data_IF_367070777904
#
_entry.id   IF_367070777904
#
_cell.length_a   1.000
_cell.length_b   1.000
_cell.length_c   1.000
_cell.angle_alpha   90.00
_cell.angle_beta   90.00
_cell.angle_gamma   90.00
#
_symmetry.space_group_name_H-M   'P 1'
#
loop_
_entity.id
_entity.type
_entity.pdbx_description
1 polymer ?
#
# COMPACT_ATOMS: atom_id res chain seq x y z
N UNK A 1 -17.26 -3.02 -7.15
CA UNK A 1 -15.92 -3.01 -6.81
C UNK A 1 -15.65 -3.20 -5.51
N UNK A 2 -14.53 -4.86 -5.76
CA UNK A 2 -13.71 -5.64 -4.89
C UNK A 2 -12.28 -4.69 -4.56
N UNK A 3 -12.44 -3.16 -3.82
CA UNK A 3 -11.51 -2.92 -3.28
C UNK A 3 -11.23 -2.91 -1.47
N UNK A 4 -12.19 -3.42 -0.92
CA UNK A 4 -12.03 -4.13 0.16
C UNK A 4 -11.31 -4.94 0.85
N UNK A 5 -10.55 -4.97 1.97
CA UNK A 5 -9.30 -6.08 2.18
C UNK A 5 -10.70 -7.32 2.85
N UNK A 6 -11.15 -6.72 3.37
CA UNK A 6 -12.26 -8.11 3.94
C UNK A 6 -12.82 -9.42 3.08
N UNK A 7 -13.06 -8.68 1.72
CA UNK A 7 -13.42 -9.64 0.51
C UNK A 7 -12.62 -10.42 0.29
N UNK A 8 -11.03 -10.14 0.86
CA UNK A 8 -9.48 -11.59 0.30
C UNK A 8 -9.52 -11.92 1.82
N UNK A 9 -10.23 -11.85 2.45
CA UNK A 9 -10.25 -12.45 4.24
C UNK A 9 -9.39 -12.14 5.08
N UNK A 10 -9.21 -10.72 4.94
CA UNK A 10 -8.68 -10.20 6.18
C UNK A 10 -10.15 -9.73 7.09
N UNK A 11 -9.41 -9.94 8.84
CA UNK A 11 -10.52 -9.87 9.81
C UNK A 11 -10.00 -8.54 10.74
N UNK A 12 -8.98 -7.94 10.88
CA UNK A 12 -8.53 -6.82 11.32
C UNK A 12 -9.06 -6.70 12.88
N UNK A 13 -8.77 -8.15 13.21
CA UNK A 13 -8.81 -7.78 14.67
C UNK A 13 -7.73 -7.67 15.70
N UNK A 14 -6.01 -6.99 15.02
CA UNK A 14 -5.18 -7.07 15.61
C UNK A 14 -4.34 -8.60 16.03
N UNK A 15 -4.95 -9.52 15.40
CA UNK A 15 -3.97 -10.91 15.76
C UNK A 15 -4.06 -11.71 14.77
N UNK A 16 -4.83 -11.52 14.10
CA UNK A 16 -4.78 -12.87 13.29
C UNK A 16 -3.80 -12.08 11.82
N UNK A 17 -2.59 -12.69 11.17
CA UNK A 17 -1.82 -12.03 10.29
C UNK A 17 -2.77 -11.53 8.72
N UNK A 18 -3.24 -10.65 8.38
CA UNK A 18 -3.78 -10.06 7.30
C UNK A 18 -3.26 -10.47 6.27
N UNK A 19 -1.87 -10.30 6.10
CA UNK A 19 -0.71 -9.90 5.17
C UNK A 19 -1.15 -10.95 3.77
N UNK A 20 -1.34 -11.59 3.71
CA UNK A 20 -2.14 -12.60 2.63
C UNK A 20 -3.48 -12.53 1.78
N UNK A 21 -3.72 -11.74 2.63
CA UNK A 21 -5.54 -10.99 2.30
C UNK A 21 -5.16 -10.17 1.87
N UNK A 22 -4.31 -8.73 1.97
CA UNK A 22 -3.80 -7.58 1.76
C UNK A 22 -2.84 -7.83 0.68
N UNK A 23 -2.07 -8.59 0.36
CA UNK A 23 -1.42 -9.02 -1.31
C UNK A 23 -2.34 -9.20 -2.14
N UNK A 24 -3.28 -10.20 -1.88
CA UNK A 24 -4.68 -10.36 -2.70
C UNK A 24 -5.69 -9.66 -3.26
N UNK A 25 -5.47 -8.62 -2.30
CA UNK A 25 -6.63 -7.43 -2.66
C UNK A 25 -5.54 -6.61 -3.59
N UNK A 26 -4.18 -6.04 -3.51
CA UNK A 26 -3.09 -5.66 -4.44
C UNK A 26 -3.33 -6.15 -5.77
N UNK A 27 -3.22 -7.42 -5.62
CA UNK A 27 -2.94 -8.05 -6.76
C UNK A 27 -3.98 -8.21 -7.67
N UNK A 28 -5.20 -8.39 -7.67
CA UNK A 28 -6.49 -8.47 -8.03
C UNK A 28 -7.71 -7.68 -7.91
N UNK A 29 -6.79 -6.34 -7.19
CA UNK A 29 -7.89 -5.26 -6.71
C UNK A 29 -7.43 -4.10 -8.07
N UNK A 30 -7.93 -2.79 -7.96
CA UNK A 30 -8.14 -1.69 -9.07
C UNK A 30 -7.65 -0.80 -8.81
N UNK A 31 -6.27 -1.12 -7.88
CA UNK A 31 -5.39 0.00 -7.60
C UNK A 31 -6.13 0.40 -5.99
N UNK A 32 -7.25 0.47 -5.75
CA UNK A 32 -7.41 0.82 -4.82
C UNK A 32 -7.59 -0.46 -3.13
N UNK A 33 -6.87 0.11 -2.38
CA UNK A 33 -6.73 -0.95 -1.30
C UNK A 33 -7.09 -0.23 -0.01
N UNK A 34 -8.80 -0.73 0.15
CA UNK A 34 -9.57 -0.03 0.96
C UNK A 34 -9.58 -0.69 2.77
N UNK A 35 -8.73 -0.04 3.77
CA UNK A 35 -9.33 -0.44 5.49
C UNK A 35 -10.38 0.09 5.84
N UNK A 36 -11.48 -0.91 6.13
CA UNK A 36 -12.09 -0.59 6.89
C UNK A 36 -12.12 -0.39 8.64
N UNK A 37 -12.94 -0.13 9.37
CA UNK A 37 -12.81 -0.08 10.52
C UNK A 37 -12.05 -1.30 11.60
N UNK A 38 -11.04 -0.84 11.75
CA UNK A 38 -9.97 -2.18 12.83
C UNK A 38 -8.82 -2.14 12.29
N UNK A 39 -7.85 -3.33 13.41
CA UNK A 39 -6.48 -3.11 13.33
C UNK A 39 -6.00 -4.50 12.52
N UNK A 40 -5.36 -4.71 11.47
CA UNK A 40 -5.04 -5.34 10.35
C UNK A 40 -3.55 -5.48 10.86
N UNK A 41 -3.14 -6.97 11.12
CA UNK A 41 -1.69 -7.00 11.33
C UNK A 41 -1.18 -7.53 10.13
N UNK A 42 -0.14 -7.06 9.76
CA UNK A 42 0.80 -8.09 8.69
C UNK A 42 2.19 -8.20 9.16
N UNK A 43 3.07 -9.14 8.59
CA UNK A 43 4.47 -9.66 9.11
C UNK A 43 5.10 -9.23 7.74
N UNK A 44 5.12 -8.58 6.83
CA UNK A 44 5.94 -8.30 5.84
C UNK A 44 5.24 -7.20 5.06
N UNK A 45 6.12 -6.55 4.63
CA UNK A 45 5.80 -5.43 3.38
C UNK A 45 4.43 -5.73 2.14
N UNK A 46 3.43 -4.80 2.60
CA UNK A 46 3.04 -5.15 1.24
C UNK A 46 3.29 -4.01 -0.23
N UNK A 47 3.86 -4.94 -1.15
CA UNK A 47 4.65 -4.12 -2.08
C UNK A 47 3.68 -3.98 -3.09
N UNK A 48 3.17 -2.63 -3.43
CA UNK A 48 2.63 -1.96 -5.05
C UNK A 48 4.21 -1.32 -5.71
N UNK A 49 4.10 -2.36 -7.04
CA UNK A 49 4.88 -2.20 -8.05
C UNK A 49 3.93 -0.87 -9.23
N UNK A 50 4.38 0.13 -9.42
CA UNK A 50 2.96 1.19 -10.08
C UNK A 50 3.43 0.63 -11.44
N UNK A 51 4.61 0.16 -12.23
CA UNK A 51 4.82 0.10 -13.99
C UNK A 51 3.58 -0.95 -13.60
N UNK A 52 3.30 -2.27 -13.27
CA UNK A 52 2.50 -3.14 -13.76
C UNK A 52 0.81 -3.00 -13.34
N UNK A 53 1.24 -2.55 -11.99
CA UNK A 53 -0.24 -1.94 -11.46
C UNK A 53 -1.25 -1.27 -11.67
N UNK A 54 -0.57 -0.14 -12.20
CA UNK A 54 -1.02 1.63 -12.28
C UNK A 54 -1.05 2.46 -11.35
N UNK A 55 -2.27 2.94 -11.19
CA UNK A 55 -2.04 4.40 -10.31
C UNK A 55 -2.72 3.38 -8.85
N UNK A 56 -2.15 3.99 -7.64
CA UNK A 56 -2.29 3.28 -6.74
C UNK A 56 -2.92 4.12 -5.08
N UNK A 57 -3.93 3.85 -4.29
CA UNK A 57 -4.52 4.31 -3.25
C UNK A 57 -4.90 3.93 -2.41
N UNK A 58 -4.20 3.86 -1.17
CA UNK A 58 -4.27 3.11 0.55
C UNK A 58 -5.31 3.95 0.94
N UNK A 59 -6.16 3.44 1.71
CA UNK A 59 -7.33 4.38 2.25
C UNK A 59 -7.69 3.66 3.44
N UNK A 60 -7.79 4.43 4.69
CA UNK A 60 -8.21 3.77 5.80
C UNK A 60 -9.44 4.19 5.90
N UNK A 61 -10.32 4.26 7.16
CA UNK A 61 -11.39 4.71 7.75
C UNK A 61 -11.91 6.13 8.80
N UNK A 62 -11.00 7.01 8.48
CA UNK A 62 -10.68 7.84 9.26
C UNK A 62 -10.37 8.01 10.34
N UNK A 63 -9.25 7.45 10.44
CA UNK A 63 -8.21 7.12 11.88
C UNK A 63 -8.28 5.92 12.55
N UNK A 64 -9.61 4.92 11.87
CA UNK A 64 -10.00 4.10 12.84
C UNK A 64 -9.79 3.01 12.16
N UNK A 65 -9.20 3.07 11.16
CA UNK A 65 -8.22 1.79 10.62
C UNK A 65 -7.05 1.85 10.65
N UNK A 66 -6.29 0.98 11.46
CA UNK A 66 -4.90 0.88 11.75
C UNK A 66 -4.10 -0.49 11.25
N UNK A 67 -3.21 -0.85 10.56
CA UNK A 67 -2.06 -1.37 9.81
C UNK A 67 -1.26 -1.41 11.01
N UNK A 68 -0.37 -2.73 11.51
CA UNK A 68 0.64 -3.12 12.09
C UNK A 68 1.55 -3.68 11.84
N UNK A 69 2.32 -3.02 11.44
CA UNK A 69 3.75 -3.92 10.85
C UNK A 69 4.63 -4.61 12.49
N UNK A 70 4.02 -6.18 11.92
CA UNK A 70 4.71 -6.97 12.92
C UNK A 70 6.13 -7.45 12.85
N UNK A 71 6.42 -7.10 11.44
CA UNK A 71 7.77 -8.18 10.79
C UNK A 71 8.74 -6.77 10.64
N UNK A 72 9.87 -7.18 10.27
CA UNK A 72 11.22 -6.05 9.81
C UNK A 72 10.40 -5.31 8.33
N UNK A 73 11.06 -4.34 8.27
CA UNK A 73 10.75 -3.62 7.16
C UNK A 73 9.63 -2.77 7.29
N UNK A 74 9.51 -1.80 5.99
CA UNK A 74 8.31 -0.84 5.94
C UNK A 74 6.91 -1.59 5.93
N UNK A 75 6.04 -0.97 6.39
CA UNK A 75 4.66 -1.29 6.38
C UNK A 75 3.93 -1.50 4.47
N UNK A 76 4.35 -0.39 4.34
CA UNK A 76 3.86 -0.47 2.63
C UNK A 76 4.87 0.34 1.76
N UNK A 77 5.36 -0.53 0.86
CA UNK A 77 6.46 -0.40 -0.07
C UNK A 77 5.73 0.25 -1.44
N UNK A 78 6.23 1.16 -2.15
CA UNK A 78 5.57 1.76 -3.36
C UNK A 78 6.82 2.09 -4.25
N UNK A 79 6.72 1.03 -5.38
CA UNK A 79 7.99 1.25 -6.63
C UNK A 79 7.58 1.35 -7.67
N UNK A 80 8.04 2.88 -7.93
CA UNK A 80 7.82 2.81 -9.25
C UNK A 80 9.40 2.86 -10.15
N UNK A 81 9.61 3.51 -11.28
CA UNK A 81 10.51 3.74 -12.31
C UNK A 81 10.86 4.64 -12.91
N UNK A 82 10.51 5.90 -11.98
CA UNK A 82 10.74 7.43 -12.35
C UNK A 82 12.36 7.60 -11.72
N UNK A 83 13.26 8.12 -12.92
CA UNK A 83 14.70 8.38 -12.35
C UNK A 83 15.04 9.46 -12.99
N UNK A 84 14.14 10.53 -13.25
CA UNK A 84 14.43 11.41 -13.81
C UNK A 84 13.74 12.82 -12.71
N UNK A 85 13.85 14.08 -13.63
CA UNK A 85 12.96 15.23 -13.09
C UNK A 85 11.51 15.23 -13.61
N UNK A 86 10.52 15.82 -12.88
CA UNK A 86 9.28 15.93 -13.65
C UNK A 86 8.91 17.11 -15.18
N UNK A 87 10.69 17.23 -15.28
CA UNK A 87 10.46 18.03 -16.66
C UNK A 87 9.72 17.30 -17.94
N UNK A 88 8.86 17.70 -18.42
CA UNK A 88 8.13 17.54 -19.75
C UNK A 88 9.20 17.10 -20.90
N UNK A 89 10.36 17.20 -20.92
CA UNK A 89 11.16 16.89 -21.87
C UNK A 89 12.12 15.74 -21.61
N UNK A 90 11.89 15.44 -20.79
CA UNK A 90 12.81 14.65 -19.79
C UNK A 90 11.91 13.35 -19.58
N UNK A 91 10.86 13.00 -19.86
CA UNK A 91 9.75 12.41 -19.11
C UNK A 91 9.70 10.95 -20.34
N UNK A 92 9.45 9.53 -19.73
CA UNK A 92 8.80 8.96 -20.49
C UNK A 92 6.70 8.48 -20.29
N UNK A 93 6.94 8.33 -21.70
CA UNK A 93 5.47 8.51 -21.37
C UNK A 93 4.39 7.34 -20.73
N UNK A 94 4.75 6.24 -20.88
CA UNK A 94 4.47 5.04 -19.67
C UNK A 94 4.32 5.35 -18.38
N UNK A 95 5.27 6.59 -17.84
CA UNK A 95 5.47 6.13 -16.49
C UNK A 95 4.57 7.23 -15.96
N UNK A 96 4.21 8.77 -17.00
CA UNK A 96 2.98 9.23 -16.67
C UNK A 96 1.36 8.66 -16.82
N UNK A 97 1.14 7.86 -17.88
CA UNK A 97 0.17 6.91 -17.91
C UNK A 97 -0.42 6.33 -16.86
N UNK A 98 0.56 5.61 -15.73
CA UNK A 98 0.67 4.61 -15.02
C UNK A 98 1.38 5.00 -13.06
N UNK A 99 1.93 5.45 -13.57
CA UNK A 99 2.91 6.01 -12.11
C UNK A 99 2.57 7.28 -11.36
N UNK A 100 1.30 7.65 -11.41
CA UNK A 100 0.73 8.78 -10.65
C UNK A 100 1.58 8.19 -9.13
N UNK A 101 1.81 9.32 -8.46
CA UNK A 101 2.07 9.92 -6.78
C UNK A 101 0.83 8.92 -6.17
N UNK A 102 1.25 8.01 -5.07
CA UNK A 102 0.24 6.98 -4.38
C UNK A 102 0.01 7.65 -3.46
N UNK A 103 -1.33 7.56 -3.20
CA UNK A 103 -1.85 8.15 -1.86
C UNK A 103 -1.97 6.98 -0.51
N UNK A 104 -2.22 7.58 0.40
CA UNK A 104 -2.11 7.26 1.72
C UNK A 104 -2.98 7.89 2.60
N UNK A 105 -4.45 7.37 3.13
CA UNK A 105 -5.09 8.60 3.81
C UNK A 105 -5.89 7.82 4.68
N UNK A 106 -6.32 8.65 5.87
CA UNK A 106 -7.00 7.93 6.32
C UNK A 106 -7.01 6.95 7.61
N UNK A 107 -5.75 6.46 7.64
CA UNK A 107 -5.16 5.15 8.70
C UNK A 107 -3.85 5.41 9.69
N UNK A 108 -4.22 5.19 10.65
CA UNK A 108 -2.79 4.72 11.39
C UNK A 108 -2.07 3.73 10.98
N UNK A 109 -0.40 4.13 11.21
CA UNK A 109 0.35 2.48 10.53
C UNK A 109 1.15 2.48 12.13
N UNK A 110 1.48 1.37 12.76
CA UNK A 110 1.98 1.40 13.89
C UNK A 110 3.18 0.22 13.89
N UNK A 111 4.48 0.54 14.34
CA UNK A 111 5.53 -0.83 13.97
C UNK A 111 5.24 -1.50 15.52
N UNK A 112 5.57 -2.88 15.49
CA UNK A 112 5.21 -4.13 15.99
C UNK A 112 6.53 -5.11 16.43
N UNK A 113 7.48 -4.39 15.75
CA UNK A 113 8.86 -4.92 15.57
C UNK A 113 10.01 -4.20 15.35
N UNK A 114 11.15 -4.30 16.44
CA UNK A 114 12.61 -3.21 16.09
C UNK A 114 12.64 -3.18 15.16
N UNK A 115 12.68 -3.31 13.76
CA UNK A 115 13.31 -3.03 13.09
C UNK A 115 11.60 -2.53 12.08
N UNK A 116 10.55 -2.66 12.21
CA UNK A 116 9.42 -1.95 11.77
C UNK A 116 9.78 -0.61 10.83
N UNK A 117 8.89 -0.25 10.13
CA UNK A 117 9.18 0.86 9.43
C UNK A 117 7.90 1.30 8.79
N UNK A 118 7.09 2.87 8.94
CA UNK A 118 6.58 2.81 8.09
C UNK A 118 6.07 2.79 6.38
N UNK A 119 6.24 3.76 5.90
CA UNK A 119 5.96 3.85 4.31
C UNK A 119 7.55 3.61 3.65
N UNK A 120 7.56 3.29 2.42
CA UNK A 120 8.77 3.43 1.53
C UNK A 120 8.31 3.85 0.15
N UNK A 121 9.02 4.83 -0.20
CA UNK A 121 8.23 5.04 -1.56
C UNK A 121 9.65 5.46 -2.60
N UNK A 122 9.80 4.69 -3.75
CA UNK A 122 11.34 4.92 -4.43
C UNK A 122 10.49 4.93 -5.88
N UNK A 123 11.15 6.16 -6.32
CA UNK A 123 10.89 6.03 -7.86
C UNK A 123 9.76 6.26 -8.63
N UNK A 124 9.02 7.06 -7.60
CA UNK A 124 7.43 7.17 -7.76
C UNK A 124 7.27 8.82 -8.03
N UNK A 125 6.86 9.34 -9.35
CA UNK A 125 6.59 11.07 -9.55
C UNK A 125 6.09 11.78 -8.12
#
# INVERSE_FOLDING_TARGET
MMSNVRQFGAVGDGQRDDTEALEHAVREGNGLLELPPGTYRITRPIIFRLKDGGPVAVRGSGGIAKLVMAGAGPALVFEGTHTTTADPGGFRPEEWARERMPTVADLEIQGAHPEADGIRITGVM
#
